data_IF_671340965743
#
_entry.id   IF_671340965743
#
_cell.length_a   1.000
_cell.length_b   1.000
_cell.length_c   1.000
_cell.angle_alpha   90.00
_cell.angle_beta   90.00
_cell.angle_gamma   90.00
#
_symmetry.space_group_name_H-M   'P 1'
#
loop_
_entity.id
_entity.type
_entity.pdbx_description
1 polymer ?
#
# COMPACT_ATOMS: atom_id res chain seq x y z
N UNK A 1 -41.10 -23.62 -60.98
CA UNK A 1 -40.95 -23.74 -59.53
C UNK A 1 -39.32 -23.78 -59.51
N UNK A 2 -38.60 -22.43 -58.88
CA UNK A 2 -37.74 -21.82 -58.57
C UNK A 2 -37.24 -21.87 -56.88
N UNK A 3 -36.73 -22.73 -56.04
CA UNK A 3 -36.57 -22.80 -55.03
C UNK A 3 -35.60 -21.74 -54.84
N UNK A 4 -35.55 -20.57 -54.02
CA UNK A 4 -34.45 -19.67 -53.50
C UNK A 4 -34.12 -20.23 -51.94
N UNK A 5 -32.74 -20.12 -51.85
CA UNK A 5 -32.01 -20.39 -50.72
C UNK A 5 -31.70 -19.39 -49.96
N UNK A 6 -31.93 -19.50 -48.46
CA UNK A 6 -31.91 -18.52 -47.88
C UNK A 6 -30.28 -18.52 -47.38
N UNK A 7 -29.94 -17.38 -47.47
CA UNK A 7 -27.89 -16.30 -47.15
C UNK A 7 -28.42 -16.27 -45.79
N UNK A 8 -27.68 -17.64 -44.72
CA UNK A 8 -27.26 -17.28 -43.28
C UNK A 8 -26.13 -16.30 -43.38
N UNK A 9 -25.83 -15.07 -42.98
CA UNK A 9 -25.09 -14.27 -42.84
C UNK A 9 -24.66 -14.45 -40.93
N UNK A 10 -23.54 -15.03 -41.33
CA UNK A 10 -23.03 -15.54 -39.73
C UNK A 10 -22.50 -14.03 -39.10
N UNK A 11 -22.90 -13.99 -38.08
CA UNK A 11 -22.17 -12.54 -37.48
C UNK A 11 -21.00 -13.36 -37.00
N UNK A 12 -19.75 -13.10 -36.70
CA UNK A 12 -18.68 -13.59 -36.13
C UNK A 12 -18.57 -12.22 -35.29
N UNK A 13 -19.20 -12.57 -34.01
CA UNK A 13 -18.21 -11.80 -32.60
C UNK A 13 -17.17 -12.03 -32.18
N UNK A 14 -16.96 -10.82 -32.58
CA UNK A 14 -15.47 -10.67 -31.92
C UNK A 14 -15.29 -10.55 -30.58
N UNK A 15 -15.10 -11.83 -30.19
CA UNK A 15 -15.00 -11.44 -28.65
C UNK A 15 -13.63 -10.81 -27.97
N UNK A 16 -13.15 -9.78 -28.09
CA UNK A 16 -12.09 -8.75 -27.69
C UNK A 16 -12.24 -9.43 -25.89
N UNK A 17 -11.08 -10.58 -25.50
CA UNK A 17 -10.43 -10.97 -24.31
C UNK A 17 -9.93 -9.18 -23.99
N UNK A 18 -10.12 -8.21 -23.01
CA UNK A 18 -9.34 -7.47 -22.34
C UNK A 18 -8.63 -8.30 -21.62
N UNK A 19 -7.45 -8.90 -21.73
CA UNK A 19 -6.83 -9.23 -20.91
C UNK A 19 -5.96 -7.94 -19.78
N UNK A 20 -6.20 -7.72 -18.51
CA UNK A 20 -5.80 -7.11 -17.81
C UNK A 20 -4.07 -7.92 -17.57
N UNK A 21 -3.46 -6.97 -18.41
CA UNK A 21 -2.23 -7.19 -18.21
C UNK A 21 -1.79 -7.56 -16.32
N UNK A 22 -1.21 -8.06 -15.62
CA UNK A 22 -0.64 -8.33 -14.47
C UNK A 22 0.35 -7.18 -14.76
N UNK A 23 0.71 -6.37 -14.31
CA UNK A 23 1.94 -5.43 -14.40
C UNK A 23 3.29 -6.01 -14.57
N UNK A 24 3.41 -6.48 -15.72
CA UNK A 24 4.81 -7.11 -16.06
C UNK A 24 6.10 -6.30 -15.94
N UNK A 25 6.93 -6.68 -14.81
CA UNK A 25 8.24 -5.86 -14.49
C UNK A 25 8.78 -5.69 -15.31
N UNK A 26 9.25 -6.68 -16.10
CA UNK A 26 9.73 -6.88 -17.87
C UNK A 26 9.46 -5.64 -19.09
N UNK A 27 8.42 -5.45 -18.72
CA UNK A 27 7.87 -4.13 -20.14
C UNK A 27 8.30 -2.77 -19.28
N UNK A 28 8.61 -2.78 -17.84
CA UNK A 28 9.56 -1.25 -17.37
C UNK A 28 10.34 -0.88 -17.61
N UNK A 29 11.06 0.51 -18.32
CA UNK A 29 11.80 0.91 -18.42
C UNK A 29 13.15 0.56 -17.40
N UNK A 30 14.22 0.16 -18.41
CA UNK A 30 15.38 0.07 -17.87
C UNK A 30 16.18 0.90 -16.89
N UNK A 31 16.57 0.84 -15.85
CA UNK A 31 17.41 1.73 -15.34
C UNK A 31 18.79 2.57 -16.17
N UNK A 32 19.07 3.19 -16.36
CA UNK A 32 20.24 4.17 -16.93
C UNK A 32 21.40 5.05 -15.99
N UNK A 33 22.25 4.79 -15.19
CA UNK A 33 22.54 5.27 -14.31
C UNK A 33 23.33 6.89 -14.96
N UNK A 34 23.35 7.65 -14.34
CA UNK A 34 23.86 9.23 -14.73
C UNK A 34 25.42 9.07 -14.04
N UNK A 35 26.42 9.92 -14.32
CA UNK A 35 28.13 10.29 -14.29
C UNK A 35 27.78 11.20 -12.68
N UNK A 36 29.01 10.98 -11.89
CA UNK A 36 28.74 11.87 -11.56
C UNK A 36 28.25 12.75 -9.68
N UNK A 37 27.20 10.72 -9.37
CA UNK A 37 26.21 11.01 -8.55
C UNK A 37 26.77 10.64 -7.22
N UNK A 38 26.89 11.49 -6.62
CA UNK A 38 27.24 11.08 -4.95
C UNK A 38 26.85 12.25 -4.07
N UNK A 39 26.92 11.68 -2.77
CA UNK A 39 26.21 12.23 -1.47
C UNK A 39 25.36 11.75 -0.73
N UNK A 40 23.91 12.50 0.28
CA UNK A 40 23.12 12.04 1.56
C UNK A 40 22.14 12.20 1.26
N UNK A 41 21.41 11.19 1.11
CA UNK A 41 19.89 11.07 1.31
C UNK A 41 19.30 10.63 2.69
N UNK A 42 18.87 11.59 3.23
CA UNK A 42 17.39 11.52 4.15
C UNK A 42 16.33 10.78 3.84
N UNK A 43 15.35 10.06 4.30
CA UNK A 43 14.57 9.81 4.58
C UNK A 43 13.79 8.96 5.47
N UNK A 44 12.94 10.19 5.96
CA UNK A 44 12.16 10.03 7.18
C UNK A 44 10.38 9.48 6.90
N UNK A 45 9.55 8.32 7.64
CA UNK A 45 8.53 8.32 7.33
C UNK A 45 8.21 6.82 7.63
N UNK A 46 7.28 6.53 6.59
CA UNK A 46 6.25 4.78 7.18
C UNK A 46 6.94 4.19 6.77
N UNK A 47 7.06 2.91 8.37
CA UNK A 47 6.94 1.89 8.70
C UNK A 47 6.78 0.88 7.57
N UNK A 48 5.55 0.90 6.68
CA UNK A 48 5.25 0.29 5.74
C UNK A 48 6.53 0.04 4.93
N UNK A 49 6.91 1.26 4.43
CA UNK A 49 7.35 0.91 3.37
C UNK A 49 9.44 0.52 4.08
N UNK A 50 9.14 0.04 4.89
CA UNK A 50 10.78 -0.01 6.09
C UNK A 50 12.04 -0.54 4.89
N UNK A 51 10.87 -1.86 4.49
CA UNK A 51 12.20 -2.92 3.99
C UNK A 51 12.13 -2.21 2.60
N UNK A 52 10.78 -1.74 1.80
CA UNK A 52 11.10 -1.41 0.39
C UNK A 52 12.33 -0.11 0.57
N UNK A 53 12.38 0.83 1.08
CA UNK A 53 13.32 1.32 1.37
C UNK A 53 14.84 1.44 1.25
N UNK A 54 14.87 0.17 2.36
CA UNK A 54 15.83 -0.50 2.43
C UNK A 54 16.24 -1.22 1.62
N UNK A 55 15.65 -1.96 0.69
CA UNK A 55 16.14 -2.68 -0.62
C UNK A 55 16.67 -1.85 -1.33
N UNK A 56 16.04 -0.97 -1.41
CA UNK A 56 15.94 0.52 -2.78
C UNK A 56 17.60 0.89 -2.41
N UNK A 57 17.44 1.34 -0.98
CA UNK A 57 18.86 1.74 -0.74
C UNK A 57 20.12 0.92 -0.83
N UNK A 58 20.09 -0.27 -0.81
CA UNK A 58 21.03 -1.15 -0.73
C UNK A 58 21.29 -1.38 -2.51
N UNK A 59 20.37 -1.33 -3.42
CA UNK A 59 20.61 -1.52 -4.50
C UNK A 59 21.09 -0.08 -5.49
N UNK A 60 20.71 1.29 -4.71
CA UNK A 60 21.31 2.29 -5.13
C UNK A 60 22.98 2.16 -4.90
N UNK A 61 23.15 1.73 -4.03
CA UNK A 61 24.43 1.78 -3.14
C UNK A 61 25.55 1.18 -4.35
N UNK A 62 24.69 0.27 -5.05
CA UNK A 62 25.39 -0.87 -6.26
C UNK A 62 25.45 0.14 -7.30
N UNK A 63 25.43 0.81 -7.86
CA UNK A 63 25.13 1.66 -8.82
C UNK A 63 26.45 3.20 -8.59
N UNK A 64 26.09 3.43 -6.92
CA UNK A 64 26.25 4.49 -6.43
C UNK A 64 27.05 4.24 -4.67
N UNK A 65 28.26 3.64 -5.24
CA UNK A 65 29.12 3.04 -3.91
C UNK A 65 29.65 4.38 -3.15
N UNK A 66 29.46 5.78 -3.71
CA UNK A 66 29.79 7.14 -2.51
C UNK A 66 28.61 7.93 -2.35
N UNK A 67 27.41 7.20 -2.20
CA UNK A 67 26.06 7.38 -1.70
C UNK A 67 25.76 7.19 -0.53
N UNK A 68 25.60 7.84 0.72
CA UNK A 68 24.85 7.54 2.04
C UNK A 68 23.51 8.08 1.89
N UNK A 69 22.89 6.15 2.50
CA UNK A 69 21.19 6.50 2.86
C UNK A 69 21.35 6.27 4.01
N UNK A 70 20.33 7.19 4.89
CA UNK A 70 20.19 7.32 6.15
C UNK A 70 17.96 7.00 6.04
N UNK A 71 17.76 6.22 6.83
CA UNK A 71 15.69 5.35 7.12
C UNK A 71 15.77 6.03 8.09
N UNK A 72 14.45 6.49 8.27
CA UNK A 72 14.04 6.37 9.97
C UNK A 72 12.55 6.17 9.51
N UNK A 73 12.42 5.03 10.00
CA UNK A 73 10.47 4.23 9.62
C UNK A 73 10.47 4.59 11.06
N UNK A 74 9.69 5.80 11.27
CA UNK A 74 8.71 5.82 12.42
C UNK A 74 7.17 6.06 12.27
N UNK A 75 6.65 6.39 10.96
CA UNK A 75 5.85 6.77 10.43
C UNK A 75 5.16 7.81 9.60
N UNK A 76 4.10 7.75 8.79
CA UNK A 76 3.76 8.22 7.66
C UNK A 76 3.73 9.92 8.25
N UNK A 77 2.94 9.87 9.83
CA UNK A 77 3.17 11.35 10.18
C UNK A 77 4.43 11.88 10.51
N UNK A 78 5.68 11.47 10.26
CA UNK A 78 6.79 12.24 10.70
C UNK A 78 7.28 12.52 9.55
N UNK A 79 6.54 11.92 7.71
CA UNK A 79 6.91 12.42 6.69
C UNK A 79 6.98 14.05 6.63
N UNK A 80 5.84 14.51 6.52
CA UNK A 80 5.25 15.47 5.77
C UNK A 80 6.05 16.89 7.14
N UNK A 81 6.00 16.95 7.94
CA UNK A 81 7.43 17.37 9.35
C UNK A 81 8.52 18.05 8.28
N UNK A 82 9.03 16.53 8.20
CA UNK A 82 10.70 16.23 8.15
C UNK A 82 10.98 17.17 6.32
N UNK A 83 9.91 16.55 5.34
CA UNK A 83 9.76 17.34 4.02
C UNK A 83 10.17 19.34 4.19
N UNK A 84 9.02 19.34 5.29
CA UNK A 84 8.59 21.01 5.30
C UNK A 84 9.74 21.50 5.61
N UNK A 85 10.60 21.36 7.32
CA UNK A 85 11.44 21.54 7.82
C UNK A 85 13.13 21.18 6.59
N UNK A 86 13.20 20.38 5.77
CA UNK A 86 14.01 20.11 4.48
C UNK A 86 15.15 19.04 5.59
N UNK A 87 14.75 18.64 6.71
CA UNK A 87 15.32 17.74 7.49
C UNK A 87 15.56 16.40 5.99
N UNK A 88 14.79 16.25 5.60
CA UNK A 88 14.28 14.65 4.39
C UNK A 88 14.39 14.69 3.38
N UNK A 89 15.09 14.45 2.10
CA UNK A 89 15.07 14.38 1.31
C UNK A 89 13.69 13.77 0.46
N UNK A 90 13.34 12.61 1.14
CA UNK A 90 12.25 11.46 0.95
C UNK A 90 11.53 11.14 1.64
N UNK A 91 9.96 11.74 1.80
CA UNK A 91 8.85 11.28 2.90
C UNK A 91 8.19 9.62 2.40
N UNK A 92 8.72 9.16 2.68
CA UNK A 92 7.73 7.48 2.63
C UNK A 92 6.53 7.73 2.97
N UNK A 93 5.22 7.36 2.53
CA UNK A 93 3.76 7.86 3.18
C UNK A 93 2.99 6.42 2.65
N UNK A 94 2.53 6.17 3.62
CA UNK A 94 1.43 4.56 3.55
C UNK A 94 -0.06 5.03 3.23
N UNK A 95 0.04 6.37 3.31
CA UNK A 95 -1.74 7.02 3.00
C UNK A 95 -1.38 8.56 2.05
N UNK A 96 -2.07 9.19 1.50
CA UNK A 96 -1.77 10.39 0.87
C UNK A 96 -1.39 11.89 2.26
N UNK A 97 -0.85 12.85 1.90
CA UNK A 97 -0.80 13.76 2.95
C UNK A 97 -2.18 14.30 3.38
N UNK A 98 -2.50 14.91 4.70
CA UNK A 98 -3.46 15.26 5.04
C UNK A 98 -3.75 16.88 4.50
N UNK A 99 -4.50 17.62 4.51
CA UNK A 99 -4.81 18.43 4.14
C UNK A 99 -4.22 19.63 4.54
N UNK A 100 -3.79 19.93 6.29
CA UNK A 100 -3.10 20.25 7.33
C UNK A 100 -1.68 20.27 6.78
N UNK A 101 -1.27 19.19 6.36
CA UNK A 101 0.34 18.20 6.21
C UNK A 101 0.19 19.23 4.36
N UNK A 102 -0.03 18.96 3.72
CA UNK A 102 0.02 19.69 3.02
C UNK A 102 0.08 21.12 2.46
N UNK A 103 -0.94 21.69 3.66
CA UNK A 103 -0.85 23.59 3.66
C UNK A 103 0.42 23.67 4.86
N UNK A 104 0.98 23.39 5.98
CA UNK A 104 2.44 23.61 6.38
C UNK A 104 2.95 23.60 5.19
N UNK A 105 2.92 22.35 4.46
CA UNK A 105 4.45 22.66 3.09
C UNK A 105 4.57 23.53 2.43
N UNK A 106 2.84 24.08 1.99
CA UNK A 106 2.60 25.01 1.08
C UNK A 106 2.99 25.93 1.23
N UNK A 107 2.88 26.55 2.69
CA UNK A 107 2.91 27.51 3.42
C UNK A 107 4.04 28.22 3.21
N UNK A 108 5.30 27.06 3.76
CA UNK A 108 6.59 27.14 3.32
C UNK A 108 7.38 27.36 2.37
N UNK A 109 6.66 27.13 0.89
CA UNK A 109 7.70 26.28 0.13
C UNK A 109 6.78 27.28 -1.41
N UNK A 110 5.62 27.88 -1.14
CA UNK A 110 4.89 28.20 -1.77
C UNK A 110 4.16 27.10 -3.18
N UNK A 111 4.35 25.80 -2.58
CA UNK A 111 3.35 24.99 -3.12
C UNK A 111 3.62 23.25 -3.04
N UNK A 112 3.08 22.92 -3.34
CA UNK A 112 2.69 21.30 -2.60
C UNK A 112 3.68 20.31 -2.60
N UNK A 113 3.89 19.68 -1.50
CA UNK A 113 5.03 18.21 -1.82
C UNK A 113 4.85 17.48 -3.15
N UNK A 114 5.34 16.80 -4.03
CA UNK A 114 4.79 16.24 -4.97
C UNK A 114 4.76 14.69 -4.36
N UNK A 115 3.92 14.10 -4.76
CA UNK A 115 3.52 12.62 -4.61
C UNK A 115 4.14 12.07 -5.57
N UNK A 116 4.92 10.57 -5.51
CA UNK A 116 5.48 10.19 -6.48
C UNK A 116 4.88 8.46 -6.04
N UNK A 117 3.96 8.07 -6.95
CA UNK A 117 3.41 6.58 -6.69
C UNK A 117 4.31 5.25 -6.66
N UNK A 118 4.45 4.51 -5.75
CA UNK A 118 6.24 3.49 -5.78
C UNK A 118 6.08 2.41 -6.15
N UNK A 119 4.32 1.90 -5.33
CA UNK A 119 4.08 0.31 -5.08
C UNK A 119 2.99 0.44 -5.24
N UNK A 120 2.04 -0.73 -5.02
CA UNK A 120 0.57 -0.67 -5.01
C UNK A 120 0.66 -2.16 -3.49
N UNK A 121 -0.20 -1.98 -2.89
CA UNK A 121 -0.62 -2.63 -1.59
C UNK A 121 -1.78 -3.25 -1.59
N UNK A 122 -2.00 -4.22 -0.56
CA UNK A 122 -2.98 -4.88 0.25
C UNK A 122 -3.31 -4.87 1.01
N UNK A 123 -3.54 -3.69 2.04
CA UNK A 123 -3.67 -3.58 3.23
C UNK A 123 -4.71 -5.24 3.81
N UNK A 124 -4.11 -6.06 4.20
CA UNK A 124 -4.48 -7.42 4.22
C UNK A 124 -4.86 -7.32 6.08
N UNK A 125 -6.51 -7.37 6.23
CA UNK A 125 -6.70 -8.19 7.49
C UNK A 125 -6.44 -9.66 7.73
N UNK A 126 -5.18 -10.07 8.89
CA UNK A 126 -4.68 -10.94 9.06
C UNK A 126 -4.91 -12.18 10.20
N UNK A 127 -5.22 -12.94 10.25
CA UNK A 127 -5.63 -14.06 11.50
C UNK A 127 -4.37 -15.05 11.37
N UNK A 128 -4.58 -15.56 12.44
CA UNK A 128 -3.57 -16.72 12.41
C UNK A 128 -4.15 -18.04 11.39
N UNK A 129 -2.96 -18.49 11.24
CA UNK A 129 -2.79 -19.29 9.85
C UNK A 129 -3.34 -20.59 9.96
N UNK A 130 -4.35 -20.68 11.33
CA UNK A 130 -4.90 -22.06 11.60
C UNK A 130 -6.55 -21.94 11.97
N UNK A 131 -6.91 -20.18 11.65
CA UNK A 131 -8.17 -19.35 12.00
C UNK A 131 -8.72 -20.18 11.16
N UNK A 132 -9.83 -20.37 10.97
CA UNK A 132 -11.01 -21.06 9.64
C UNK A 132 -11.68 -20.20 9.10
N UNK A 133 -11.53 -19.20 10.07
CA UNK A 133 -12.70 -17.55 9.04
C UNK A 133 -11.87 -17.84 7.51
N UNK A 134 -12.56 -17.52 6.42
CA UNK A 134 -11.80 -17.17 5.38
C UNK A 134 -12.30 -15.72 4.40
N UNK A 135 -12.97 -14.98 5.18
CA UNK A 135 -13.45 -13.49 5.09
C UNK A 135 -14.19 -13.24 6.22
N UNK A 136 -14.23 -11.56 5.68
CA UNK A 136 -15.00 -10.72 6.12
C UNK A 136 -15.45 -9.18 5.36
N UNK A 137 -16.83 -8.84 5.68
CA UNK A 137 -17.39 -7.65 5.26
C UNK A 137 -16.37 -6.70 5.88
N UNK A 138 -16.13 -5.15 5.52
CA UNK A 138 -16.03 -3.90 5.64
C UNK A 138 -16.66 -3.52 7.09
N UNK A 139 -18.34 -3.77 7.26
CA UNK A 139 -18.77 -3.63 8.48
C UNK A 139 -18.97 -4.51 9.89
N UNK A 140 -17.98 -5.77 8.97
CA UNK A 140 -17.51 -6.69 10.69
C UNK A 140 -16.22 -6.31 10.67
N UNK A 141 -15.36 -6.21 10.17
CA UNK A 141 -14.61 -5.34 10.68
C UNK A 141 -14.50 -4.20 11.42
N UNK A 142 -15.21 -3.40 11.02
CA UNK A 142 -15.23 -2.40 11.53
C UNK A 142 -15.77 -2.30 13.23
N UNK A 143 -17.35 -3.74 13.16
CA UNK A 143 -17.66 -4.23 14.40
C UNK A 143 -16.41 -4.46 15.23
N UNK A 144 -15.26 -5.46 14.51
CA UNK A 144 -14.15 -5.84 15.53
C UNK A 144 -13.44 -5.21 15.52
N UNK A 145 -12.82 -3.52 14.67
CA UNK A 145 -11.73 -2.84 15.43
C UNK A 145 -12.53 -1.36 16.03
N UNK A 146 -13.35 -0.87 15.86
CA UNK A 146 -14.37 -0.11 16.18
C UNK A 146 -15.40 0.45 17.15
N UNK A 147 -14.87 1.16 18.22
CA UNK A 147 -15.81 1.40 18.96
C UNK A 147 -17.58 2.03 18.82
N UNK A 148 -17.45 2.59 17.21
CA UNK A 148 -18.21 3.34 16.54
C UNK A 148 -19.18 3.16 15.67
N UNK A 149 -18.93 1.67 14.75
CA UNK A 149 -19.23 1.22 14.16
C UNK A 149 -20.01 1.60 12.64
N UNK A 150 -19.11 2.59 12.45
CA UNK A 150 -20.17 3.70 11.47
C UNK A 150 -19.79 3.17 10.08
N UNK A 151 -19.63 1.83 9.73
CA UNK A 151 -20.18 0.86 8.39
C UNK A 151 -21.29 0.20 8.56
N UNK A 152 -22.23 0.40 9.45
CA UNK A 152 -23.16 -0.23 9.87
C UNK A 152 -23.48 -1.56 10.28
N UNK A 153 -22.95 -2.05 10.93
CA UNK A 153 -22.78 -3.51 11.77
C UNK A 153 -23.71 -3.02 13.22
N UNK A 154 -24.84 -3.67 13.31
CA UNK A 154 -25.81 -3.75 14.12
C UNK A 154 -24.88 -3.29 15.73
N UNK A 155 -23.82 -4.51 16.01
CA UNK A 155 -23.41 -4.89 17.37
C UNK A 155 -21.78 -5.13 17.28
N UNK A 156 -21.40 -5.06 18.44
CA UNK A 156 -19.86 -5.07 18.56
C UNK A 156 -19.36 -6.50 18.20
N UNK A 157 -19.16 -7.10 17.71
CA UNK A 157 -17.95 -8.32 17.54
C UNK A 157 -16.52 -8.53 18.54
N UNK A 158 -16.79 -9.37 19.46
CA UNK A 158 -15.58 -9.20 20.75
C UNK A 158 -15.56 -10.40 20.72
N UNK A 159 -16.16 -11.51 20.20
CA UNK A 159 -15.87 -13.04 20.44
C UNK A 159 -15.73 -13.59 18.91
N UNK A 160 -15.01 -14.65 18.69
CA UNK A 160 -15.30 -15.66 17.76
C UNK A 160 -16.29 -16.23 17.47
N UNK A 161 -16.82 -16.76 18.37
CA UNK A 161 -18.19 -17.43 18.24
C UNK A 161 -19.44 -16.98 17.60
N UNK A 162 -19.11 -15.29 17.56
CA UNK A 162 -20.55 -14.61 16.81
C UNK A 162 -19.95 -14.59 15.43
N UNK A 163 -18.84 -14.94 14.96
CA UNK A 163 -18.35 -15.34 13.70
C UNK A 163 -18.27 -16.87 13.41
N UNK A 164 -19.12 -17.98 13.91
CA UNK A 164 -19.16 -19.32 13.90
C UNK A 164 -18.04 -19.91 14.41
N UNK A 165 -16.93 -19.51 15.26
CA UNK A 165 -15.52 -19.95 15.54
C UNK A 165 -15.65 -20.05 16.87
N UNK A 166 -15.06 -21.37 17.86
CA UNK A 166 -14.93 -21.71 19.24
C UNK A 166 -13.48 -21.05 19.85
N UNK A 167 -12.70 -19.55 19.10
CA UNK A 167 -11.58 -19.25 19.48
C UNK A 167 -11.70 -18.22 20.68
N UNK A 168 -12.72 -18.42 21.42
CA UNK A 168 -13.05 -17.35 22.35
C UNK A 168 -12.84 -16.48 21.98
N UNK A 169 -12.68 -14.99 22.85
CA UNK A 169 -12.48 -13.83 22.48
C UNK A 169 -11.40 -13.25 21.90
N UNK A 170 -11.54 -12.08 20.93
CA UNK A 170 -10.71 -11.47 19.35
C UNK A 170 -9.48 -11.07 20.24
N UNK A 171 -8.33 -11.54 19.76
CA UNK A 171 -7.53 -10.42 20.40
C UNK A 171 -7.24 -9.32 18.97
N UNK A 172 -7.28 -8.39 19.38
CA UNK A 172 -7.23 -7.40 18.05
C UNK A 172 -5.80 -6.87 18.27
N UNK A 173 -5.24 -6.53 17.20
CA UNK A 173 -3.94 -6.04 16.77
C UNK A 173 -4.00 -4.77 15.70
N UNK A 174 -3.16 -3.52 16.03
CA UNK A 174 -3.59 -2.21 15.19
C UNK A 174 -1.89 -1.68 15.19
N UNK A 175 -1.83 -0.45 14.80
CA UNK A 175 -1.08 0.31 14.28
C UNK A 175 -1.29 1.51 15.06
N UNK A 176 -0.13 2.36 15.87
CA UNK A 176 -0.41 3.31 16.31
C UNK A 176 -0.59 4.77 15.50
N UNK A 177 -1.51 5.65 16.14
CA UNK A 177 -1.69 6.96 15.42
C UNK A 177 -0.90 7.21 14.39
N UNK A 178 0.82 7.48 14.69
CA UNK A 178 1.24 7.52 13.50
C UNK A 178 1.47 7.04 12.79
N UNK A 179 1.02 6.03 12.48
CA UNK A 179 1.48 5.44 11.10
C UNK A 179 0.55 5.66 10.10
N UNK A 180 0.67 5.41 9.00
CA UNK A 180 -0.37 5.83 7.71
C UNK A 180 -1.12 5.04 7.72
N UNK A 181 -0.70 3.39 7.91
CA UNK A 181 -1.69 2.38 8.21
C UNK A 181 -2.47 2.64 8.54
N UNK A 182 -2.40 3.16 10.09
CA UNK A 182 -3.58 3.52 11.02
C UNK A 182 -4.50 4.12 10.74
N UNK A 183 -4.17 5.65 10.18
CA UNK A 183 -5.32 6.21 9.65
C UNK A 183 -5.84 5.72 8.08
N UNK A 184 -5.29 4.92 7.73
CA UNK A 184 -5.97 4.45 5.93
C UNK A 184 -7.05 3.42 6.22
N UNK A 185 -6.72 2.68 7.58
CA UNK A 185 -7.52 1.78 8.25
C UNK A 185 -8.63 2.20 8.77
N UNK A 186 -8.50 2.86 9.69
CA UNK A 186 -9.50 4.52 10.06
C UNK A 186 -10.60 4.78 8.92
N UNK A 187 -10.17 5.39 8.12
CA UNK A 187 -10.42 6.32 6.43
C UNK A 187 -11.53 4.84 6.18
N UNK A 188 -10.77 4.10 5.55
CA UNK A 188 -11.12 2.83 5.09
C UNK A 188 -12.11 1.64 5.35
N UNK A 189 -11.91 1.11 6.68
CA UNK A 189 -12.51 0.04 7.11
C UNK A 189 -13.27 0.02 8.33
N UNK A 190 -12.89 1.17 9.10
CA UNK A 190 -14.12 1.88 10.29
C UNK A 190 -14.66 2.92 9.45
N UNK A 191 -14.91 3.23 8.48
CA UNK A 191 -15.67 4.18 7.94
C UNK A 191 -15.48 5.79 8.88
N UNK A 192 -13.77 6.38 8.86
CA UNK A 192 -14.06 7.08 10.17
C UNK A 192 -14.33 6.68 11.57
N UNK A 193 -14.80 5.88 11.79
CA UNK A 193 -14.95 5.50 13.08
C UNK A 193 -13.75 5.20 14.26
N UNK A 194 -14.16 5.42 15.36
CA UNK A 194 -13.13 5.20 16.40
C UNK A 194 -12.67 3.97 17.04
N UNK A 195 -11.33 3.64 16.91
CA UNK A 195 -10.94 1.81 17.33
C UNK A 195 -11.10 1.86 18.73
N UNK A 196 -11.61 0.56 19.05
CA UNK A 196 -11.51 0.46 20.53
C UNK A 196 -10.29 0.70 21.24
N UNK A 197 -10.79 0.65 22.50
CA UNK A 197 -9.73 0.57 23.29
C UNK A 197 -8.80 -0.79 23.72
N UNK A 198 -9.52 -1.68 23.03
CA UNK A 198 -8.88 -2.81 23.38
C UNK A 198 -7.70 -3.46 22.13
N UNK A 199 -7.78 -2.62 21.44
CA UNK A 199 -6.93 -2.33 19.84
C UNK A 199 -5.83 -2.24 20.38
N UNK A 200 -4.77 -3.58 20.88
CA UNK A 200 -3.13 -3.87 20.92
C UNK A 200 -2.66 -2.93 20.02
N UNK A 201 -2.25 -2.02 20.08
CA UNK A 201 -1.26 -0.97 19.31
C UNK A 201 0.12 -1.43 19.57
N UNK A 202 0.82 -1.66 18.12
CA UNK A 202 2.06 -1.73 17.51
C UNK A 202 3.00 -0.89 17.09
N UNK A 203 3.73 -0.75 17.06
CA UNK A 203 4.85 0.27 16.79
C UNK A 203 5.27 -0.01 15.01
N UNK A 204 5.09 -1.47 14.54
CA UNK A 204 5.45 -1.66 13.29
C UNK A 204 4.44 -2.55 12.38
N UNK A 205 4.70 -2.72 10.95
CA UNK A 205 3.60 -3.52 10.25
C UNK A 205 4.54 -4.74 10.51
N UNK A 206 5.39 -5.49 11.10
CA UNK A 206 6.45 -6.70 11.56
C UNK A 206 5.61 -7.18 12.79
N UNK A 207 5.39 -6.04 13.86
CA UNK A 207 5.25 -6.08 14.80
C UNK A 207 3.35 -7.17 15.20
N UNK A 208 2.75 -6.17 14.22
CA UNK A 208 0.87 -6.59 13.85
C UNK A 208 1.01 -8.29 13.48
N UNK A 209 1.84 -8.27 12.43
CA UNK A 209 1.56 -9.72 12.28
C UNK A 209 2.42 -10.91 13.27
N UNK A 210 3.56 -10.20 14.03
CA UNK A 210 4.01 -10.96 14.78
C UNK A 210 3.01 -11.39 16.02
N UNK A 211 2.39 -10.45 16.48
CA UNK A 211 1.67 -10.42 17.35
C UNK A 211 0.50 -11.16 16.99
N UNK A 212 -0.24 -11.35 15.71
CA UNK A 212 -1.54 -12.52 15.06
C UNK A 212 -0.99 -13.84 14.50
N UNK A 213 0.93 -13.90 14.56
CA UNK A 213 1.31 -15.21 14.93
C UNK A 213 1.22 -15.94 15.63
N UNK A 214 1.61 -15.25 17.04
CA UNK A 214 1.68 -16.07 18.33
C UNK A 214 0.25 -16.11 18.78
N UNK A 215 -0.57 -15.22 18.73
CA UNK A 215 -2.03 -15.89 19.02
C UNK A 215 -3.36 -16.42 18.01
N UNK A 216 -3.48 -17.58 18.25
CA UNK A 216 -4.66 -17.98 17.62
C UNK A 216 -5.77 -17.40 17.30
N UNK A 217 -6.65 -16.46 18.85
CA UNK A 217 -7.27 -15.89 18.31
C UNK A 217 -7.08 -14.35 17.93
N UNK A 218 -5.71 -14.31 17.39
CA UNK A 218 -5.21 -12.70 17.04
C UNK A 218 -6.14 -12.08 15.22
N UNK A 219 -6.21 -11.32 15.59
CA UNK A 219 -6.72 -10.54 14.20
C UNK A 219 -6.15 -9.34 13.84
N UNK A 220 -5.55 -9.27 13.27
CA UNK A 220 -4.47 -7.45 12.90
C UNK A 220 -5.00 -7.12 11.41
N UNK A 221 -4.18 -6.13 10.78
CA UNK A 221 -3.71 -5.63 9.81
C UNK A 221 -2.26 -5.15 9.57
N UNK A 222 -2.30 -5.23 8.37
CA UNK A 222 -0.70 -5.21 7.93
C UNK A 222 -0.49 -4.90 6.32
N UNK A 223 0.38 -4.19 5.71
CA UNK A 223 0.57 -4.27 4.66
C UNK A 223 1.00 -6.02 3.70
N UNK A 224 0.62 -6.17 2.39
CA UNK A 224 0.66 -7.28 1.92
C UNK A 224 2.34 -8.32 2.12
N UNK A 225 3.47 -7.16 1.52
CA UNK A 225 4.53 -7.43 2.18
C UNK A 225 5.11 -7.84 3.34
N UNK A 226 4.22 -7.76 4.37
CA UNK A 226 4.66 -8.20 5.78
C UNK A 226 3.99 -9.42 5.97
N UNK A 227 3.52 -10.12 4.86
CA UNK A 227 2.83 -11.66 5.22
C UNK A 227 3.52 -12.41 5.62
N UNK A 228 3.62 -13.67 6.81
CA UNK A 228 4.31 -14.64 6.65
C UNK A 228 3.42 -15.69 6.64
N UNK A 229 4.12 -16.91 7.17
CA UNK A 229 3.71 -18.07 7.19
C UNK A 229 3.30 -18.10 8.05
N UNK A 230 2.87 -17.25 9.36
CA UNK A 230 2.03 -17.35 10.42
C UNK A 230 0.80 -17.18 10.59
N UNK A 231 0.53 -16.20 9.25
CA UNK A 231 -0.74 -16.02 9.04
C UNK A 231 -1.26 -16.45 8.12
N UNK A 232 -2.60 -15.80 7.95
CA UNK A 232 -3.90 -16.36 6.61
C UNK A 232 -4.08 -14.66 6.17
N UNK A 233 -4.59 -14.23 5.19
CA UNK A 233 -4.82 -13.01 4.52
C UNK A 233 -6.31 -13.08 4.40
N UNK A 234 -7.33 -12.03 5.05
CA UNK A 234 -8.73 -12.94 4.99
C UNK A 234 -9.20 -12.19 3.42
N UNK A 235 -10.18 -13.07 2.95
CA UNK A 235 -11.08 -12.12 2.33
C UNK A 235 -11.50 -11.30 2.19
N UNK A 236 -12.19 -9.70 1.68
CA UNK A 236 -12.88 -8.87 2.40
C UNK A 236 -13.71 -8.58 1.20
N UNK A 237 -15.33 -8.47 1.83
CA UNK A 237 -16.39 -7.61 1.24
C UNK A 237 -16.48 -6.56 1.36
N UNK A 238 -16.90 -5.29 0.28
CA UNK A 238 -17.71 -4.34 0.92
C UNK A 238 -18.71 -4.13 1.30
N UNK A 239 -19.76 -4.45 1.42
CA UNK A 239 -21.14 -4.94 2.02
C UNK A 239 -21.38 -6.87 2.57
N UNK A 240 -22.15 -6.65 3.69
CA UNK A 240 -22.31 -8.09 4.29
C UNK A 240 -22.37 -9.08 3.51
N UNK A 241 -23.78 -9.04 2.25
CA UNK A 241 -23.82 -10.15 1.31
C UNK A 241 -23.34 -9.50 0.34
N UNK A 242 -21.88 -9.17 -0.02
CA UNK A 242 -21.21 -8.89 -1.27
C UNK A 242 -19.79 -9.81 -1.29
N UNK A 243 -19.67 -9.89 -2.36
CA UNK A 243 -18.73 -10.95 -3.41
C UNK A 243 -17.21 -10.69 -2.48
N UNK A 244 -16.75 -11.65 -1.97
CA UNK A 244 -15.55 -11.63 -1.06
C UNK A 244 -14.56 -12.04 -1.99
N UNK A 245 -13.32 -10.89 -1.94
CA UNK A 245 -12.23 -10.51 -2.77
C UNK A 245 -10.98 -11.00 -2.05
N UNK A 246 -10.37 -12.11 -2.01
CA UNK A 246 -8.64 -12.26 -1.62
C UNK A 246 -7.82 -11.01 -1.99
N UNK A 247 -7.27 -10.80 -0.78
CA UNK A 247 -5.84 -9.88 -1.04
C UNK A 247 -5.08 -10.13 -2.15
N UNK A 248 -4.90 -10.86 -3.20
CA UNK A 248 -4.09 -11.25 -4.27
C UNK A 248 -3.24 -9.82 -4.93
N UNK A 249 -2.25 -9.93 -5.59
CA UNK A 249 -1.30 -9.48 -6.21
C UNK A 249 -2.68 -8.37 -7.25
N UNK A 250 -3.51 -9.86 -7.79
CA UNK A 250 -4.27 -9.29 -9.16
C UNK A 250 -5.41 -8.26 -9.26
N UNK A 251 -5.90 -8.80 -7.74
CA UNK A 251 -7.08 -8.34 -6.79
C UNK A 251 -6.84 -6.51 -6.39
N UNK A 252 -5.24 -6.52 -6.00
CA UNK A 252 -5.05 -5.23 -5.22
C UNK A 252 -4.39 -4.44 -6.59
N UNK A 253 -3.94 -4.69 -8.02
CA UNK A 253 -3.65 -3.62 -8.96
C UNK A 253 -4.91 -3.59 -9.78
N UNK A 254 -5.88 -4.18 -9.76
CA UNK A 254 -6.84 -3.64 -10.56
C UNK A 254 -7.93 -3.02 -9.39
N UNK A 255 -7.72 -2.68 -7.94
CA UNK A 255 -8.53 -1.63 -6.87
C UNK A 255 -9.32 -2.70 -6.78
N UNK A 256 -9.85 -4.16 -7.21
CA UNK A 256 -10.98 -4.64 -6.36
C UNK A 256 -11.06 -5.66 -4.94
N UNK A 257 -10.02 -5.49 -4.44
CA UNK A 257 -9.62 -5.61 -3.36
C UNK A 257 -9.89 -4.16 -2.67
N UNK A 258 -11.02 -4.51 -1.12
CA UNK A 258 -11.68 -3.65 -0.60
C UNK A 258 -10.56 -2.22 -0.33
N UNK A 259 -9.28 -2.75 0.51
CA UNK A 259 -8.21 -2.05 0.96
C UNK A 259 -7.03 -1.91 0.10
N UNK A 260 -7.25 -2.08 -0.72
CA UNK A 260 -6.14 -1.56 -1.87
C UNK A 260 -5.90 0.31 -1.57
N UNK A 261 -4.28 -0.03 -2.47
CA UNK A 261 -3.63 1.71 -1.88
C UNK A 261 -2.22 1.39 -2.69
N UNK A 262 -2.06 2.71 -3.17
CA UNK A 262 -0.60 3.18 -3.33
C UNK A 262 0.02 3.17 -2.47
N UNK A 263 0.96 3.19 -1.79
CA UNK A 263 2.29 3.82 -1.66
C UNK A 263 3.37 4.46 -2.29
N UNK A 264 3.33 5.77 -1.30
CA UNK A 264 4.33 6.97 -1.59
C UNK A 264 5.31 6.86 -1.38
N UNK A 265 6.32 7.86 -2.08
CA UNK A 265 7.29 8.54 -1.58
C UNK A 265 7.53 10.21 -1.78
N UNK A 266 7.20 11.15 -1.07
CA UNK A 266 6.90 12.30 -1.22
C UNK A 266 8.26 13.06 -1.26
N UNK A 267 8.18 14.03 -2.42
CA UNK A 267 9.61 14.68 -1.98
C UNK A 267 9.38 16.31 -2.44
N UNK A 268 10.06 17.29 -1.97
CA UNK A 268 10.15 18.72 -2.27
C UNK A 268 10.66 18.67 -3.57
N UNK A 269 9.51 18.79 -4.79
CA UNK A 269 9.87 19.25 -6.07
C UNK A 269 9.34 20.51 -6.18
N UNK A 270 10.25 21.87 -6.49
CA UNK A 270 9.32 22.93 -7.08
C UNK A 270 8.76 23.10 -8.63
N UNK A 271 8.03 23.47 -8.97
CA UNK A 271 7.63 23.49 -10.23
C UNK A 271 8.16 24.49 -11.18
N UNK A 272 8.30 24.15 -12.77
CA UNK A 272 9.44 24.17 -13.26
C UNK A 272 10.61 24.23 -12.80
N UNK A 273 10.93 23.22 -12.04
CA UNK A 273 12.15 23.38 -11.64
C UNK A 273 13.22 22.01 -11.81
N UNK A 274 14.09 21.70 -12.32
CA UNK A 274 14.55 20.30 -12.41
C UNK A 274 14.86 19.79 -11.01
N UNK A 275 14.44 18.51 -10.04
CA UNK A 275 15.15 17.73 -9.02
C UNK A 275 16.57 17.76 -8.85
N UNK A 276 16.62 17.74 -8.16
CA UNK A 276 17.99 17.62 -7.38
C UNK A 276 18.70 16.27 -8.28
N UNK A 277 20.08 16.25 -8.95
CA UNK A 277 20.51 15.07 -9.45
C UNK A 277 20.64 13.41 -8.55
N UNK A 278 21.31 13.93 -7.53
CA UNK A 278 20.97 12.22 -6.58
C UNK A 278 19.59 12.25 -6.42
N UNK A 279 18.72 12.99 -6.06
CA UNK A 279 17.02 12.84 -5.68
C UNK A 279 16.13 12.01 -6.86
N UNK A 280 16.61 12.59 -7.95
CA UNK A 280 16.18 12.33 -9.15
C UNK A 280 16.30 10.61 -9.42
N UNK A 281 17.81 10.77 -9.62
CA UNK A 281 18.44 8.91 -9.88
C UNK A 281 17.86 8.38 -8.93
N UNK A 282 17.96 8.24 -7.69
CA UNK A 282 17.16 7.29 -6.83
C UNK A 282 15.36 7.28 -6.74
N UNK A 283 14.83 7.80 -7.82
CA UNK A 283 13.08 7.64 -7.41
C UNK A 283 12.98 7.67 -8.98
N UNK A 284 14.16 7.65 -9.87
CA UNK A 284 14.37 6.87 -11.41
C UNK A 284 14.58 5.52 -11.32
N UNK A 285 15.58 4.72 -10.47
CA UNK A 285 16.08 3.61 -10.36
C UNK A 285 14.95 2.91 -9.48
N UNK A 286 13.90 3.91 -7.93
CA UNK A 286 13.08 3.29 -7.70
C UNK A 286 11.66 2.62 -8.95
N UNK A 287 11.68 3.50 -9.72
CA UNK A 287 10.65 3.56 -11.02
C UNK A 287 11.01 2.84 -11.75
N UNK A 288 12.03 2.12 -12.26
CA UNK A 288 12.39 1.26 -12.96
C UNK A 288 12.13 -0.31 -12.80
N UNK A 289 12.48 -0.79 -14.00
CA UNK A 289 12.32 -2.55 -13.98
C UNK A 289 13.13 -3.23 -12.59
N UNK A 290 14.47 -2.61 -12.11
CA UNK A 290 15.28 -3.06 -11.68
C UNK A 290 14.24 -2.53 -9.71
N UNK A 291 14.35 -0.93 -9.49
CA UNK A 291 13.14 -0.76 -8.87
C UNK A 291 11.76 -1.76 -8.78
N UNK A 292 11.11 -1.86 -9.58
CA UNK A 292 9.60 -2.56 -9.23
C UNK A 292 10.06 -4.11 -9.43
N UNK A 293 11.24 -4.45 -9.58
CA UNK A 293 11.60 -5.75 -9.25
C UNK A 293 12.17 -5.70 -7.52
N UNK A 294 12.50 -5.08 -7.12
CA UNK A 294 12.68 -4.71 -5.46
C UNK A 294 11.59 -4.81 -4.80
N UNK A 295 10.37 -4.17 -5.38
CA UNK A 295 8.88 -4.42 -4.98
C UNK A 295 8.50 -5.79 -4.66
N UNK A 296 8.17 -6.37 -6.29
CA UNK A 296 7.58 -7.60 -6.12
C UNK A 296 8.38 -8.91 -5.48
N UNK A 297 10.09 -8.19 -4.93
CA UNK A 297 10.98 -9.01 -4.11
C UNK A 297 10.39 -8.63 -2.86
N UNK A 298 9.53 -7.80 -2.29
CA UNK A 298 9.14 -7.46 -0.81
C UNK A 298 7.40 -7.03 -0.85
N UNK A 299 7.30 -8.52 -2.11
CA UNK A 299 5.61 -9.24 -1.92
C UNK A 299 4.64 -8.14 -1.84
N UNK A 300 4.91 -6.74 -2.26
CA UNK A 300 4.15 -5.85 -2.60
C UNK A 300 3.66 -5.83 -4.31
N UNK A 301 3.26 -5.08 -4.94
CA UNK A 301 2.33 -4.62 -6.04
C UNK A 301 3.44 -4.21 -6.86
N UNK A 302 4.19 -4.67 -8.35
CA UNK A 302 4.21 -3.08 -9.01
C UNK A 302 3.79 -2.21 -9.72
N UNK A 303 4.20 -1.19 -9.85
CA UNK A 303 3.49 -0.32 -10.64
C UNK A 303 3.27 -0.54 -12.39
N UNK A 304 2.24 -0.37 -12.66
CA UNK A 304 1.47 -0.71 -14.45
C UNK A 304 2.60 0.56 -15.05
N UNK A 305 3.24 -0.36 -16.45
CA UNK A 305 4.39 0.68 -17.47
C UNK A 305 3.37 2.34 -16.99
N UNK A 306 1.88 2.04 -17.49
CA UNK A 306 1.35 3.67 -18.12
C UNK A 306 1.30 4.67 -16.76
N UNK A 307 1.42 4.08 -15.25
CA UNK A 307 1.73 4.49 -13.87
C UNK A 307 2.81 5.25 -13.81
N UNK A 308 3.97 4.14 -14.13
CA UNK A 308 4.91 4.39 -14.13
C UNK A 308 5.73 5.95 -15.34
N UNK A 309 5.15 5.70 -16.35
CA UNK A 309 5.13 7.00 -17.12
C UNK A 309 5.26 8.16 -16.60
N UNK A 310 4.08 8.18 -15.97
CA UNK A 310 2.86 9.49 -15.37
C UNK A 310 3.57 9.51 -14.23
N UNK A 311 4.56 9.07 -13.54
CA UNK A 311 5.07 9.14 -12.18
C UNK A 311 6.98 9.71 -12.77
N UNK A 312 7.16 8.89 -13.86
CA UNK A 312 8.97 9.89 -14.14
C UNK A 312 8.46 10.68 -14.86
N UNK A 313 7.68 11.52 -15.57
CA UNK A 313 7.05 13.09 -16.26
C UNK A 313 7.14 13.65 -14.78
N UNK A 314 7.28 13.84 -13.33
CA UNK A 314 6.96 14.48 -12.48
C UNK A 314 7.89 14.77 -12.12
N UNK A 315 9.37 13.90 -12.70
CA UNK A 315 10.73 14.53 -11.78
C UNK A 315 11.60 15.06 -12.87
N UNK A 316 10.91 15.13 -14.07
CA UNK A 316 11.78 16.15 -14.89
C UNK A 316 11.74 17.25 -15.05
#
# INVERSE_FOLDING_TARGET
MIVKKPNTLGAVFLMIFSTLAMADVDTLPSYQKSSGISGKISSVGSDTLANLMTLWAEEFKREYPNVTIQIQAAGSSTAPPALTEGTSSFGPMSRKMKDKENAAFEEKYGYKATPIRVAIDALAVYVHKDNKLEGLSIPEVDAIFSATRKCGYAEDIVSWSQLGSNLGSIQVYGRNSVSGTYGYFKKKALCKGDYKDQVNEQPGSASVVQGVTKSLNGIGYSGIGYKTSGVKALALSKKRDGKMIAATKKNAANGSYPLSRYLYVYVNKAPNKPMAPLDREFIKMVLSKVGQRVVVKDGYVPLPLTVVEKELAKIQ
#
